data_IF_148358641068
#
_entry.id   IF_148358641068
#
_cell.length_a   1.000
_cell.length_b   1.000
_cell.length_c   1.000
_cell.angle_alpha   90.00
_cell.angle_beta   90.00
_cell.angle_gamma   90.00
#
_symmetry.space_group_name_H-M   'P 1'
#
loop_
_entity.id
_entity.type
_entity.pdbx_description
1 polymer ?
#
# COMPACT_ATOMS: atom_id res chain seq x y z
N UNK A 1 15.23 -8.34 -8.61
CA UNK A 1 16.81 -7.88 -8.76
C UNK A 1 16.88 -6.52 -8.11
N UNK A 2 18.14 -6.33 -8.11
CA UNK A 2 17.99 -4.59 -7.59
C UNK A 2 17.71 -3.49 -8.45
N UNK A 3 16.65 -2.90 -7.65
CA UNK A 3 16.18 -1.47 -8.07
C UNK A 3 14.48 -2.37 -8.95
N UNK A 4 14.93 -3.26 -9.43
CA UNK A 4 13.52 -3.99 -10.22
C UNK A 4 12.26 -4.38 -9.69
N UNK A 5 11.30 -3.68 -9.53
CA UNK A 5 10.00 -4.02 -9.14
C UNK A 5 9.12 -5.02 -10.08
N UNK A 6 9.25 -6.25 -9.48
CA UNK A 6 8.99 -7.72 -10.15
C UNK A 6 7.78 -7.96 -9.86
N UNK A 7 7.33 -7.28 -8.50
CA UNK A 7 6.34 -8.05 -8.05
C UNK A 7 5.14 -6.71 -7.14
N UNK A 8 4.19 -6.52 -6.78
CA UNK A 8 3.51 -5.92 -6.13
C UNK A 8 2.84 -6.28 -5.12
N UNK A 9 3.22 -6.30 -3.44
CA UNK A 9 2.74 -7.22 -2.46
C UNK A 9 1.41 -6.56 -2.20
N UNK A 10 0.25 -6.72 -2.05
CA UNK A 10 -0.90 -6.65 -1.31
C UNK A 10 -1.68 -7.68 -0.42
N UNK A 11 -1.89 -6.96 0.65
CA UNK A 11 -2.58 -8.12 1.68
C UNK A 11 -4.31 -7.53 1.45
N UNK A 12 -4.45 -8.81 2.16
CA UNK A 12 -6.39 -8.63 2.29
C UNK A 12 -6.57 -9.24 3.45
N UNK A 13 -7.09 -8.44 3.59
CA UNK A 13 -8.15 -7.93 5.42
C UNK A 13 -9.73 -7.46 4.78
N UNK A 14 -9.90 -7.91 6.41
CA UNK A 14 -11.12 -7.54 7.09
C UNK A 14 -11.41 -6.13 7.27
N UNK A 15 -12.15 -5.27 6.39
CA UNK A 15 -12.76 -3.85 6.83
C UNK A 15 -13.82 -3.75 8.06
N UNK A 16 -14.12 -2.98 8.15
CA UNK A 16 -15.28 -2.14 8.85
C UNK A 16 -16.27 -3.03 8.22
N UNK A 17 -17.62 -3.69 8.61
CA UNK A 17 -18.87 -4.01 8.43
C UNK A 17 -18.81 -5.66 7.77
N UNK A 18 -16.83 -6.19 7.62
CA UNK A 18 -16.71 -7.78 7.48
C UNK A 18 -16.44 -7.84 6.13
N UNK A 19 -16.38 -6.51 5.41
CA UNK A 19 -15.86 -6.98 3.68
C UNK A 19 -14.49 -6.84 4.08
N UNK A 20 -14.30 -7.81 2.84
CA UNK A 20 -12.94 -8.22 2.48
C UNK A 20 -12.09 -7.66 1.66
N UNK A 21 -11.34 -6.99 1.62
CA UNK A 21 -10.61 -6.16 0.87
C UNK A 21 -8.74 -5.99 0.29
N UNK A 22 -8.56 -6.15 -0.78
CA UNK A 22 -7.10 -6.05 -1.53
C UNK A 22 -6.44 -4.66 -0.96
N UNK A 23 -5.23 -4.33 -0.48
CA UNK A 23 -4.79 -3.05 -0.05
C UNK A 23 -3.19 -3.21 0.44
N UNK A 24 -2.87 -2.47 0.16
CA UNK A 24 -1.26 -2.14 0.42
C UNK A 24 -0.92 -2.07 2.18
N UNK A 25 0.03 -2.31 2.43
CA UNK A 25 0.55 -1.62 3.61
C UNK A 25 0.29 -0.50 3.81
N UNK A 26 -0.33 -0.21 4.90
CA UNK A 26 -1.06 1.52 5.57
C UNK A 26 -0.89 1.17 6.69
N UNK A 27 -0.72 2.88 7.78
CA UNK A 27 -1.13 3.48 8.71
C UNK A 27 -0.31 4.46 8.89
N UNK A 28 -0.74 5.16 10.19
CA UNK A 28 -0.54 6.15 10.79
C UNK A 28 0.84 6.23 11.61
N UNK A 29 1.20 7.79 11.13
CA UNK A 29 2.54 8.18 12.10
C UNK A 29 2.15 8.73 13.22
N UNK A 30 2.85 8.08 14.26
CA UNK A 30 2.82 8.44 15.44
C UNK A 30 3.13 9.62 16.24
N UNK A 31 2.77 10.28 16.64
CA UNK A 31 3.29 11.88 17.76
C UNK A 31 4.77 11.61 18.10
N UNK A 32 5.83 12.53 17.17
CA UNK A 32 7.24 12.26 17.30
C UNK A 32 8.26 11.07 16.64
N UNK A 33 7.33 10.32 15.63
CA UNK A 33 7.76 9.37 15.09
C UNK A 33 7.90 10.25 13.81
N UNK A 34 9.34 9.85 12.87
CA UNK A 34 9.91 10.34 11.92
C UNK A 34 9.32 9.28 10.84
N UNK A 35 8.76 9.76 9.72
CA UNK A 35 8.32 8.74 8.88
C UNK A 35 9.14 7.25 8.59
N UNK A 36 10.30 7.83 8.30
CA UNK A 36 10.76 6.54 7.95
C UNK A 36 10.64 5.62 9.21
N UNK A 37 10.61 5.27 10.10
CA UNK A 37 10.53 5.00 11.17
C UNK A 37 9.03 4.35 10.84
N UNK A 38 7.61 5.38 10.88
CA UNK A 38 6.38 4.76 10.69
C UNK A 38 6.59 3.58 9.63
N UNK A 39 7.17 4.04 8.50
CA UNK A 39 7.12 2.85 7.09
C UNK A 39 8.18 1.52 7.85
N UNK A 40 8.74 1.43 8.55
CA UNK A 40 9.70 0.41 8.89
C UNK A 40 8.56 -0.41 9.92
N UNK A 41 8.08 0.32 10.77
CA UNK A 41 6.76 -0.21 11.80
C UNK A 41 5.78 -1.00 11.30
N UNK A 42 5.56 -0.19 9.72
CA UNK A 42 4.15 -1.15 9.25
C UNK A 42 4.83 -1.89 8.50
N UNK A 43 5.90 -2.08 7.70
CA UNK A 43 6.14 -3.02 6.94
C UNK A 43 6.67 -4.26 7.98
N UNK A 44 7.10 -4.29 9.09
CA UNK A 44 7.34 -5.14 10.08
C UNK A 44 6.09 -5.93 10.37
N UNK A 45 4.71 -5.26 10.84
CA UNK A 45 3.92 -5.06 11.68
C UNK A 45 2.85 -6.01 10.42
N UNK A 46 3.10 -5.54 9.17
CA UNK A 46 2.53 -6.21 7.99
C UNK A 46 2.90 -7.31 7.28
N UNK A 47 4.03 -7.31 7.21
CA UNK A 47 4.69 -8.38 6.38
C UNK A 47 5.70 -9.33 7.41
N UNK A 48 5.74 -9.09 8.23
CA UNK A 48 6.98 -9.59 9.47
C UNK A 48 7.86 -8.87 9.06
N UNK A 49 9.07 -9.46 10.80
CA UNK A 49 9.88 -9.01 10.95
C UNK A 49 11.26 -8.91 10.10
N UNK A 50 11.28 -10.11 9.40
CA UNK A 50 11.88 -10.91 8.14
C UNK A 50 11.97 -9.92 6.90
N UNK A 51 10.98 -9.48 6.87
CA UNK A 51 10.52 -8.22 5.37
C UNK A 51 11.88 -7.76 4.77
N UNK A 52 13.05 -7.05 5.58
CA UNK A 52 13.57 -6.50 5.41
C UNK A 52 13.41 -5.37 4.55
N UNK A 53 12.62 -4.54 4.73
CA UNK A 53 12.07 -3.02 3.92
C UNK A 53 13.21 -2.31 3.60
N UNK A 54 13.91 -1.81 2.49
CA UNK A 54 14.39 -1.04 2.17
C UNK A 54 13.81 0.61 2.03
N UNK A 55 14.35 1.14 2.95
CA UNK A 55 13.57 2.31 3.31
C UNK A 55 14.97 3.58 3.49
N UNK A 56 15.26 4.78 2.66
CA UNK A 56 16.51 5.64 3.01
C UNK A 56 15.64 6.42 3.92
N UNK A 57 17.21 7.08 4.56
CA UNK A 57 17.48 7.97 5.51
C UNK A 57 15.95 9.07 5.60
N UNK A 58 16.02 9.60 4.33
CA UNK A 58 14.92 10.82 3.93
C UNK A 58 13.95 9.99 2.95
N UNK A 59 12.81 9.71 3.46
CA UNK A 59 12.08 8.80 2.11
C UNK A 59 11.29 10.22 1.67
N UNK A 60 10.89 9.80 0.23
CA UNK A 60 10.09 10.82 -0.77
C UNK A 60 8.88 10.20 -1.01
N UNK A 61 7.66 10.60 -1.14
CA UNK A 61 6.56 10.12 -1.53
C UNK A 61 6.83 10.54 -2.76
N UNK A 62 5.65 9.41 -3.66
CA UNK A 62 6.06 9.15 -4.84
C UNK A 62 4.43 10.22 -5.34
N UNK A 63 3.85 10.17 -4.43
CA UNK A 63 2.28 10.99 -4.51
C UNK A 63 2.04 11.23 -2.91
N UNK A 64 1.00 12.28 -3.17
CA UNK A 64 0.29 12.48 -1.62
C UNK A 64 -1.34 12.27 -2.02
N UNK A 65 -1.89 11.10 -1.63
CA UNK A 65 -3.29 10.73 -1.68
C UNK A 65 -4.03 11.77 -0.71
N UNK A 66 -5.84 12.27 -1.27
CA UNK A 66 -5.99 13.00 -0.21
C UNK A 66 -7.51 11.95 -0.36
N UNK A 67 -8.35 11.23 0.54
CA UNK A 67 -8.88 10.71 0.89
C UNK A 67 -10.61 11.57 1.27
N UNK A 68 -11.17 11.57 1.08
CA UNK A 68 -12.61 12.03 1.03
C UNK A 68 -13.68 11.64 1.65
N UNK A 69 -14.25 11.69 2.79
CA UNK A 69 -15.86 11.13 3.11
C UNK A 69 -17.00 11.44 1.95
N UNK A 70 -17.17 12.43 1.26
CA UNK A 70 -17.96 12.67 0.33
C UNK A 70 -17.48 12.06 -0.69
N UNK A 71 -18.08 10.89 -1.54
CA UNK A 71 -17.63 10.18 -2.79
C UNK A 71 -18.05 11.11 -3.86
N UNK A 72 -18.55 12.56 -3.95
CA UNK A 72 -18.46 13.70 -4.91
C UNK A 72 -17.30 14.20 -5.11
N UNK A 73 -16.41 14.33 -4.35
CA UNK A 73 -15.31 15.50 -4.03
C UNK A 73 -14.99 14.61 -5.33
N UNK A 74 -13.90 14.93 -5.86
CA UNK A 74 -12.31 14.58 -6.69
C UNK A 74 -11.68 13.82 -5.85
N UNK A 75 -10.98 12.53 -5.93
CA UNK A 75 -9.65 12.47 -5.03
C UNK A 75 -9.83 10.99 -4.89
N UNK A 76 -9.52 10.61 -3.96
CA UNK A 76 -9.81 9.04 -3.27
C UNK A 76 -10.82 9.23 -2.09
N UNK A 77 -11.67 7.93 -2.00
CA UNK A 77 -13.23 8.04 -1.05
C UNK A 77 -12.71 6.99 0.07
N UNK A 78 -12.91 7.76 1.45
CA UNK A 78 -13.17 6.77 2.73
C UNK A 78 -14.48 7.49 3.23
N UNK A 79 -15.37 7.09 2.85
CA UNK A 79 -16.61 6.66 3.99
C UNK A 79 -16.02 7.63 5.78
N UNK A 80 -14.85 6.94 6.42
CA UNK A 80 -14.81 7.10 7.85
C UNK A 80 -14.34 8.64 7.94
N UNK A 81 -13.76 9.30 7.29
CA UNK A 81 -12.66 10.45 7.62
C UNK A 81 -12.08 11.39 5.90
N UNK A 82 -11.98 12.41 6.62
CA UNK A 82 -10.67 13.25 5.54
C UNK A 82 -9.45 12.90 5.87
N UNK A 83 -8.79 12.33 5.36
CA UNK A 83 -7.33 11.79 5.03
C UNK A 83 -6.53 12.40 3.95
N UNK A 84 -5.24 12.55 4.40
CA UNK A 84 -4.15 12.85 3.69
C UNK A 84 -2.84 11.40 3.98
N UNK A 85 -2.51 11.16 2.92
CA UNK A 85 -1.67 9.82 3.06
C UNK A 85 -0.63 10.30 1.75
N UNK A 86 0.54 9.96 2.55
CA UNK A 86 1.39 9.99 1.56
C UNK A 86 2.17 9.00 1.05
N UNK A 87 2.47 8.48 -0.22
CA UNK A 87 2.78 7.10 -0.76
C UNK A 87 3.82 6.96 -0.79
N UNK A 88 4.09 5.82 -0.71
CA UNK A 88 5.85 5.34 -0.99
C UNK A 88 5.98 3.95 -1.47
N UNK A 89 7.03 4.10 -2.95
CA UNK A 89 7.36 2.63 -3.20
C UNK A 89 8.67 2.19 -2.02
N UNK A 90 8.24 0.72 -1.48
CA UNK A 90 9.37 0.17 -0.56
C UNK A 90 9.45 -0.75 -0.95
N UNK A 91 10.84 -1.40 -1.92
CA UNK A 91 11.33 -2.60 -1.89
C UNK A 91 11.28 -3.00 -0.31
N UNK A 92 11.23 -4.53 -0.91
CA UNK A 92 11.28 -5.91 0.66
C UNK A 92 12.26 -6.71 -0.33
N UNK A 93 13.29 -7.17 0.65
CA UNK A 93 14.39 -8.15 -0.08
C UNK A 93 14.09 -9.42 0.87
N UNK A 94 13.33 -9.30 1.96
CA UNK A 94 13.70 -10.98 2.50
C UNK A 94 12.21 -11.71 2.31
N UNK A 95 11.60 -12.32 3.35
CA UNK A 95 10.21 -13.25 3.48
C UNK A 95 9.37 -12.66 4.13
N UNK A 96 8.39 -12.42 3.48
CA UNK A 96 7.44 -11.56 4.01
C UNK A 96 6.40 -12.80 4.59
N UNK A 97 5.37 -12.83 5.65
CA UNK A 97 4.50 -13.26 6.45
C UNK A 97 3.52 -12.18 7.04
N UNK A 98 2.43 -12.81 6.17
CA UNK A 98 1.11 -11.94 6.77
C UNK A 98 1.25 -12.15 8.25
N UNK A 99 0.88 -11.10 8.76
CA UNK A 99 0.17 -11.07 10.56
C UNK A 99 -1.02 -11.19 11.08
N UNK A 100 -1.10 -11.14 12.40
CA UNK A 100 -2.39 -11.40 12.74
C UNK A 100 -3.73 -10.95 12.37
N UNK A 101 -3.33 -9.60 11.42
CA UNK A 101 -4.95 -8.50 11.59
C UNK A 101 -4.84 -8.67 9.39
N UNK A 102 -4.16 -9.92 8.71
CA UNK A 102 -4.29 -9.85 7.39
C UNK A 102 -4.55 -11.55 7.09
N UNK A 103 -5.76 -11.81 6.14
CA UNK A 103 -5.53 -12.64 5.86
C UNK A 103 -4.75 -13.30 5.18
N UNK A 104 -4.18 -12.66 4.21
CA UNK A 104 -3.28 -13.38 2.85
C UNK A 104 -2.53 -12.16 2.68
N UNK A 105 -1.48 -12.19 2.31
CA UNK A 105 -0.22 -11.25 1.18
C UNK A 105 -0.02 -11.96 -0.09
N UNK A 106 -0.43 -11.42 -1.14
CA UNK A 106 -0.14 -11.89 -2.43
C UNK A 106 0.33 -10.94 -3.34
N UNK A 107 2.03 -11.53 -4.09
CA UNK A 107 2.28 -11.21 -4.90
C UNK A 107 1.67 -11.04 -6.26
N UNK A 108 1.85 -9.62 -6.97
CA UNK A 108 1.15 -9.80 -7.88
C UNK A 108 2.12 -9.13 -9.24
N UNK A 109 2.17 -9.56 -10.08
CA UNK A 109 3.09 -9.09 -11.81
C UNK A 109 2.25 -7.60 -12.06
N UNK A 110 2.91 -6.55 -12.41
CA UNK A 110 2.46 -5.36 -12.58
C UNK A 110 0.93 -5.53 -13.05
N UNK A 111 0.76 -6.61 -14.81
CA UNK A 111 -0.32 -6.88 -15.36
C UNK A 111 -1.19 -7.50 -14.61
N UNK A 112 -1.42 -7.98 -13.58
CA UNK A 112 -2.24 -8.62 -12.45
C UNK A 112 -2.51 -7.37 -11.80
N UNK A 113 -1.61 -6.71 -11.43
CA UNK A 113 -2.37 -6.08 -10.22
C UNK A 113 -2.97 -4.40 -10.73
N UNK A 114 -3.07 -4.35 -12.06
CA UNK A 114 -4.05 -3.72 -12.99
C UNK A 114 -5.29 -4.55 -13.45
N UNK A 115 -5.12 -5.50 -13.95
CA UNK A 115 -6.29 -6.37 -13.95
C UNK A 115 -7.42 -6.13 -13.26
N UNK A 116 -8.71 -6.04 -14.48
CA UNK A 116 -10.02 -5.84 -13.58
C UNK A 116 -10.51 -6.98 -12.51
N UNK A 117 -10.02 -8.22 -12.33
CA UNK A 117 -10.51 -9.09 -11.27
C UNK A 117 -9.60 -8.94 -9.81
N UNK A 118 -8.43 -8.32 -9.98
CA UNK A 118 -7.61 -7.82 -9.32
C UNK A 118 -8.48 -6.48 -8.55
N UNK A 119 -8.61 -5.74 -9.39
CA UNK A 119 -9.31 -4.44 -9.23
C UNK A 119 -10.50 -4.26 -8.63
N UNK A 120 -11.11 -5.41 -9.11
CA UNK A 120 -12.04 -5.38 -8.02
C UNK A 120 -12.37 -5.73 -6.57
N UNK A 121 -11.34 -6.26 -6.17
CA UNK A 121 -10.99 -6.88 -4.48
C UNK A 121 -10.22 -5.73 -4.26
N UNK A 122 -10.09 -4.35 -4.37
CA UNK A 122 -9.48 -2.78 -3.62
C UNK A 122 -10.78 -2.56 -3.19
N UNK A 123 -10.41 -1.31 -2.57
CA UNK A 123 -11.12 -0.56 -1.91
C UNK A 123 -11.07 0.61 -3.09
N UNK A 124 -11.98 1.38 -3.01
CA UNK A 124 -12.17 2.60 -4.15
C UNK A 124 -11.06 3.59 -3.96
N UNK A 125 -10.40 3.79 -4.80
CA UNK A 125 -9.84 4.80 -5.28
C UNK A 125 -7.82 3.62 -5.21
N UNK A 126 -7.64 2.55 -4.35
CA UNK A 126 -6.29 2.00 -4.36
C UNK A 126 -6.21 1.13 -5.77
N UNK A 127 -7.19 1.36 -6.65
CA UNK A 127 -5.85 0.75 -8.40
C UNK A 127 -5.74 2.17 -8.82
N UNK A 128 -5.88 2.76 -8.28
CA UNK A 128 -5.40 4.75 -8.95
C UNK A 128 -3.58 4.33 -8.05
N UNK A 129 -4.03 4.85 -6.98
CA UNK A 129 -3.11 4.62 -6.42
C UNK A 129 -1.91 3.09 -7.02
N UNK A 130 -2.32 2.13 -7.05
CA UNK A 130 -1.12 1.09 -7.56
C UNK A 130 -0.36 1.59 -9.40
N UNK A 131 -1.95 2.11 -9.59
CA UNK A 131 -1.24 2.49 -11.02
C UNK A 131 -0.16 3.83 -11.20
N UNK A 132 -0.45 4.76 -10.12
CA UNK A 132 0.61 5.82 -9.97
C UNK A 132 2.11 4.88 -9.21
N UNK A 133 2.27 3.91 -8.89
CA UNK A 133 3.35 3.61 -8.18
C UNK A 133 3.98 3.11 -9.35
N UNK A 134 3.53 2.12 -10.20
CA UNK A 134 4.02 1.51 -11.29
C UNK A 134 4.57 2.68 -12.24
N UNK A 135 3.42 3.21 -12.55
CA UNK A 135 4.18 4.66 -13.22
C UNK A 135 5.67 4.93 -12.86
N UNK A 136 5.47 5.26 -11.95
CA UNK A 136 7.02 5.99 -10.86
C UNK A 136 7.93 5.23 -11.06
N UNK A 137 7.31 3.73 -11.03
CA UNK A 137 8.97 2.81 -11.06
C UNK A 137 8.95 2.54 -12.52
N UNK A 138 8.47 3.12 -13.50
CA UNK A 138 8.31 2.40 -14.66
C UNK A 138 7.68 1.38 -15.64
N UNK A 139 6.91 0.59 -14.28
CA UNK A 139 6.07 -0.59 -14.69
C UNK A 139 4.56 -1.18 -15.49
N UNK A 140 4.28 0.93 -15.46
CA UNK A 140 2.88 0.59 -15.83
C UNK A 140 2.56 -0.11 -16.93
N UNK A 141 1.81 -1.11 -17.32
CA UNK A 141 1.21 -1.64 -18.43
C UNK A 141 0.75 -0.77 -19.64
#
# INVERSE_FOLDING_TARGET
GMGNVEEVGMLLRQGAGGSISRMVVSGRVLYGERVREALMRHCEKDLGPMALPRVPANPTPFTVAEYFPDPAVSGFHDPRHHAVSLAYVVPVDGECEPTQEALDLHWFTPEEAVSDDVVLEMTSGHDRLIRLALAHVGKLP
#
